data_IF_847445752268
#
_entry.id   IF_847445752268
#
_cell.length_a   1.000
_cell.length_b   1.000
_cell.length_c   1.000
_cell.angle_alpha   90.00
_cell.angle_beta   90.00
_cell.angle_gamma   90.00
#
_symmetry.space_group_name_H-M   'P 1'
#
loop_
_entity.id
_entity.type
_entity.pdbx_description
1 polymer ?
#
# COMPACT_ATOMS: atom_id res chain seq x y z
N UNK A 1 -18.26 28.71 15.05
CA UNK A 1 -18.29 27.51 14.07
C UNK A 1 -16.86 27.61 14.34
N UNK A 2 -15.56 27.67 14.57
CA UNK A 2 -14.55 26.77 14.62
C UNK A 2 -14.73 25.60 15.88
N UNK A 3 -15.15 26.10 17.04
CA UNK A 3 -14.95 25.52 18.34
C UNK A 3 -15.65 23.68 17.75
N UNK A 4 -16.98 23.57 16.61
CA UNK A 4 -17.68 22.28 16.55
C UNK A 4 -16.73 21.92 15.54
N UNK A 5 -16.21 22.56 14.80
CA UNK A 5 -15.08 21.65 13.41
C UNK A 5 -13.61 20.96 14.73
N UNK A 6 -13.43 21.67 15.05
CA UNK A 6 -12.82 20.95 16.13
C UNK A 6 -12.74 19.70 16.74
N UNK A 7 -14.11 19.12 17.08
CA UNK A 7 -14.63 17.84 17.77
C UNK A 7 -14.57 17.00 16.74
N UNK A 8 -14.96 17.43 15.21
CA UNK A 8 -15.18 16.37 14.27
C UNK A 8 -13.68 15.93 13.40
N UNK A 9 -12.62 16.72 13.41
CA UNK A 9 -10.92 16.56 13.17
C UNK A 9 -10.80 14.97 13.67
N UNK A 10 -10.95 14.72 15.25
CA UNK A 10 -10.69 13.95 15.49
C UNK A 10 -11.57 12.20 15.24
N UNK A 11 -13.04 12.75 14.62
CA UNK A 11 -13.45 11.41 13.91
C UNK A 11 -13.36 10.93 12.59
N UNK A 12 -13.01 12.03 11.96
CA UNK A 12 -12.62 12.25 10.71
C UNK A 12 -11.70 10.78 10.24
N UNK A 13 -10.68 11.70 11.37
CA UNK A 13 -9.05 10.93 11.49
C UNK A 13 -9.54 9.43 11.52
N UNK A 14 -10.05 9.07 12.39
CA UNK A 14 -10.67 7.52 13.12
C UNK A 14 -11.34 7.13 11.87
N UNK A 15 -12.10 8.02 10.87
CA UNK A 15 -12.85 7.30 9.35
C UNK A 15 -11.73 6.99 8.88
N UNK A 16 -10.80 8.14 8.65
CA UNK A 16 -9.85 7.87 7.53
C UNK A 16 -9.05 6.50 7.85
N UNK A 17 -8.56 6.48 9.03
CA UNK A 17 -7.46 5.28 9.50
C UNK A 17 -8.14 3.91 9.52
N UNK A 18 -9.97 3.92 9.96
CA UNK A 18 -10.45 2.52 9.59
C UNK A 18 -10.31 2.20 7.91
N UNK A 19 -10.76 3.41 6.89
CA UNK A 19 -10.63 3.65 5.70
C UNK A 19 -9.81 3.17 5.13
N UNK A 20 -8.22 3.56 5.51
CA UNK A 20 -7.10 2.96 4.99
C UNK A 20 -6.65 1.51 5.94
N UNK A 21 -6.94 0.65 6.92
CA UNK A 21 -6.82 -0.33 7.09
C UNK A 21 -7.95 -1.49 6.65
N UNK A 22 -8.85 -1.45 5.77
CA UNK A 22 -9.95 -1.48 5.31
C UNK A 22 -9.10 -1.81 3.66
N UNK A 23 -8.68 -0.86 3.15
CA UNK A 23 -7.63 -1.04 1.75
C UNK A 23 -6.43 -1.82 2.36
N UNK A 24 -6.24 -1.65 3.43
CA UNK A 24 -4.48 -2.43 3.83
C UNK A 24 -4.94 -3.81 3.75
N UNK A 25 -6.35 -4.43 4.11
CA UNK A 25 -6.35 -5.84 4.52
C UNK A 25 -6.87 -6.74 3.34
N UNK A 26 -7.37 -5.17 1.72
CA UNK A 26 -7.53 -6.19 0.60
C UNK A 26 -6.32 -6.13 -0.19
N UNK A 27 -5.54 -5.42 -0.34
CA UNK A 27 -4.76 -5.08 -1.32
C UNK A 27 -3.29 -5.60 -0.39
N UNK A 28 -3.22 -5.66 0.43
CA UNK A 28 -1.95 -6.45 1.18
C UNK A 28 -2.47 -7.81 1.78
N UNK A 29 -2.95 -8.41 1.39
CA UNK A 29 -2.98 -9.96 1.57
C UNK A 29 -1.75 -10.97 1.22
N UNK A 30 -1.15 -11.27 2.41
CA UNK A 30 -0.62 -12.48 2.28
C UNK A 30 -0.93 -13.51 1.09
N UNK A 31 -2.06 -13.45 1.15
CA UNK A 31 -2.28 -15.35 0.24
C UNK A 31 -2.19 -14.79 -1.14
N UNK A 32 -2.54 -13.83 -1.52
CA UNK A 32 -2.79 -13.25 -2.86
C UNK A 32 -1.56 -12.95 -3.47
N UNK A 33 -0.77 -12.20 -2.60
CA UNK A 33 0.85 -11.51 -2.72
C UNK A 33 1.46 -12.88 -3.05
N UNK A 34 1.42 -14.08 -2.58
CA UNK A 34 2.30 -15.59 -2.28
C UNK A 34 1.98 -15.91 -4.08
N UNK A 35 0.44 -16.23 -4.54
CA UNK A 35 0.32 -16.76 -5.81
C UNK A 35 1.02 -15.62 -6.88
N UNK A 36 0.84 -14.48 -6.65
CA UNK A 36 1.36 -13.58 -7.86
C UNK A 36 3.19 -13.81 -7.46
N UNK A 37 3.61 -13.64 -6.42
CA UNK A 37 5.03 -13.83 -6.34
C UNK A 37 5.50 -15.37 -6.73
N UNK A 38 4.91 -16.55 -6.75
CA UNK A 38 5.01 -17.56 -7.50
C UNK A 38 4.76 -17.64 -9.12
N UNK A 39 4.20 -17.11 -9.50
CA UNK A 39 4.01 -16.89 -10.81
C UNK A 39 5.09 -16.06 -11.29
N UNK A 40 4.91 -15.01 -10.93
CA UNK A 40 6.79 -13.41 -11.32
C UNK A 40 7.71 -14.66 -11.27
N UNK A 41 8.65 -15.36 -10.14
CA UNK A 41 9.50 -16.38 -10.08
C UNK A 41 9.19 -17.11 -10.61
N UNK A 42 8.21 -17.77 -11.19
CA UNK A 42 8.04 -18.82 -12.30
C UNK A 42 8.72 -18.31 -13.63
N UNK A 43 8.27 -16.93 -13.75
CA UNK A 43 8.55 -16.49 -15.22
C UNK A 43 9.69 -15.49 -14.88
N UNK A 44 10.60 -15.73 -14.28
CA UNK A 44 12.50 -15.51 -13.89
C UNK A 44 12.19 -14.11 -13.56
N UNK A 45 11.08 -13.69 -12.66
CA UNK A 45 11.50 -12.20 -12.38
C UNK A 45 12.09 -12.24 -10.96
N UNK A 46 12.20 -11.37 -10.43
CA UNK A 46 13.08 -11.16 -9.00
C UNK A 46 12.46 -10.21 -8.26
N UNK A 47 11.71 -9.30 -8.36
CA UNK A 47 10.68 -8.97 -7.70
C UNK A 47 9.25 -8.59 -8.46
N UNK A 48 8.45 -8.44 -7.48
CA UNK A 48 7.21 -8.37 -7.86
C UNK A 48 6.46 -7.33 -7.28
N UNK A 49 5.74 -6.36 -7.87
CA UNK A 49 5.46 -4.84 -7.97
C UNK A 49 3.72 -4.77 -7.86
N UNK A 50 3.47 -4.16 -6.70
CA UNK A 50 1.84 -3.98 -6.53
C UNK A 50 1.51 -2.93 -6.64
N UNK A 51 0.80 -2.33 -7.43
CA UNK A 51 0.55 -0.74 -7.10
C UNK A 51 -0.74 -1.16 -6.03
N UNK A 52 -0.36 0.34 -4.99
CA UNK A 52 -1.56 0.39 -4.33
C UNK A 52 -2.73 1.29 -4.82
N UNK A 53 -3.92 1.40 -4.86
CA UNK A 53 -5.43 1.73 -5.39
C UNK A 53 -5.27 3.31 -5.21
N UNK A 54 -5.59 4.47 -6.19
CA UNK A 54 -5.46 5.61 -5.95
C UNK A 54 -4.43 6.79 -5.45
N UNK A 55 -3.29 6.09 -5.66
CA UNK A 55 -2.04 6.59 -4.76
C UNK A 55 -2.14 6.96 -3.45
N UNK A 56 -2.54 5.87 -2.48
CA UNK A 56 -3.15 6.05 -1.35
C UNK A 56 -1.90 4.92 -0.50
N UNK A 57 -1.03 6.20 -0.01
CA UNK A 57 0.20 5.47 0.76
C UNK A 57 -0.69 4.89 2.10
N UNK A 58 -0.67 3.39 2.18
CA UNK A 58 -1.16 2.27 3.01
C UNK A 58 0.24 1.68 4.32
N UNK A 59 1.45 2.73 3.70
CA UNK A 59 2.72 1.98 4.82
C UNK A 59 2.79 2.47 5.94
N UNK A 60 1.68 2.59 6.73
CA UNK A 60 1.71 2.70 8.01
C UNK A 60 0.28 1.93 8.66
N UNK A 61 0.06 1.21 8.01
CA UNK A 61 -1.24 0.46 8.26
C UNK A 61 -1.02 -1.28 9.63
N UNK A 62 -2.05 -1.55 9.89
CA UNK A 62 -1.33 -3.03 10.56
C UNK A 62 -1.24 -4.05 9.29
N UNK A 63 -2.03 -3.66 8.07
CA UNK A 63 -1.80 -4.52 7.02
C UNK A 63 -0.25 -4.43 6.38
N UNK A 64 0.10 -3.32 6.54
CA UNK A 64 1.80 -3.13 6.05
C UNK A 64 2.66 -3.61 6.95
N UNK A 65 2.39 -3.95 8.23
CA UNK A 65 3.61 -4.03 9.20
C UNK A 65 3.19 -6.17 9.23
N UNK A 66 1.83 -6.25 8.58
CA UNK A 66 1.40 -8.10 8.65
C UNK A 66 2.54 -8.38 7.58
N UNK A 67 2.58 -7.76 6.44
CA UNK A 67 3.34 -7.58 4.79
C UNK A 67 4.62 -7.92 5.29
N UNK A 68 5.60 -6.92 6.29
CA UNK A 68 6.84 -6.97 6.40
C UNK A 68 7.04 -7.54 7.31
N UNK A 69 6.74 -8.20 8.40
CA UNK A 69 6.38 -9.20 9.21
C UNK A 69 6.25 -10.81 8.37
N UNK A 70 5.42 -10.67 7.31
CA UNK A 70 5.38 -12.02 6.74
C UNK A 70 6.63 -12.07 5.64
N UNK A 71 6.68 -10.90 4.89
CA UNK A 71 8.18 -11.00 4.08
C UNK A 71 9.38 -11.56 4.70
N UNK A 72 9.68 -10.81 6.16
CA UNK A 72 10.85 -11.09 7.07
C UNK A 72 10.73 -12.34 6.97
N UNK A 73 9.99 -13.25 7.15
CA UNK A 73 9.69 -14.76 7.53
C UNK A 73 10.23 -15.53 6.06
N UNK A 74 10.40 -14.72 5.37
CA UNK A 74 10.64 -15.38 4.04
C UNK A 74 11.58 -15.24 3.56
N UNK A 75 12.28 -14.42 4.08
CA UNK A 75 13.76 -13.79 3.71
C UNK A 75 13.06 -12.98 2.17
N UNK A 76 12.28 -12.60 2.46
CA UNK A 76 11.49 -11.49 1.23
C UNK A 76 11.86 -9.71 1.53
N UNK A 77 12.79 -9.00 1.18
CA UNK A 77 12.55 -7.89 1.05
C UNK A 77 10.96 -6.56 0.23
N UNK A 78 10.85 -5.69 1.04
CA UNK A 78 9.46 -5.02 1.22
C UNK A 78 9.84 -3.81 1.04
N UNK A 79 9.69 -2.90 -0.06
CA UNK A 79 10.07 -1.49 -0.34
C UNK A 79 8.86 -0.57 -0.30
N UNK A 80 8.91 0.19 -0.14
CA UNK A 80 7.54 1.50 -0.64
C UNK A 80 7.80 2.19 -1.42
N UNK A 81 7.32 2.47 -2.65
CA UNK A 81 8.06 3.40 -3.89
C UNK A 81 6.53 4.55 -4.10
N UNK A 82 6.92 5.63 -3.69
CA UNK A 82 6.03 6.82 -4.16
C UNK A 82 6.98 7.39 -5.77
N UNK A 83 5.95 7.15 -6.72
CA UNK A 83 5.84 7.22 -8.09
C UNK A 83 5.03 9.04 -8.36
N UNK A 84 5.39 9.90 -9.24
CA UNK A 84 4.62 11.17 -9.54
C UNK A 84 5.25 10.98 -11.06
N UNK A 85 4.21 10.69 -11.81
CA UNK A 85 3.83 10.86 -13.27
C UNK A 85 3.21 12.05 -13.87
N UNK A 86 4.06 12.42 -15.03
CA UNK A 86 3.09 13.67 -16.03
C UNK A 86 2.53 13.07 -16.57
N UNK A 87 0.64 13.38 -16.32
CA UNK A 87 -0.04 12.93 -17.61
C UNK A 87 0.23 14.05 -18.57
N UNK A 88 -0.63 13.65 -19.85
CA UNK A 88 -1.49 14.65 -20.67
C UNK A 88 -1.55 16.24 -19.78
N UNK A 89 -2.00 17.10 -21.21
CA UNK A 89 -1.46 18.69 -20.41
C UNK A 89 -0.68 19.14 -19.35
N UNK A 90 0.09 18.25 -18.80
CA UNK A 90 1.54 18.76 -17.28
C UNK A 90 0.37 18.51 -16.28
N UNK A 91 -0.89 17.82 -15.97
CA UNK A 91 -0.88 17.14 -14.44
C UNK A 91 -0.37 16.34 -14.10
N UNK A 92 0.13 16.00 -12.86
CA UNK A 92 0.70 15.24 -12.20
C UNK A 92 -0.33 14.25 -11.75
N UNK A 93 0.11 12.92 -11.72
CA UNK A 93 -0.36 12.00 -10.52
C UNK A 93 0.63 11.25 -9.31
N UNK A 94 0.34 11.10 -8.65
CA UNK A 94 0.88 10.35 -7.74
C UNK A 94 0.75 8.81 -7.44
N UNK A 95 1.55 7.83 -7.61
CA UNK A 95 1.12 6.96 -7.43
C UNK A 95 2.00 6.32 -6.14
N UNK A 96 1.86 5.50 -5.15
CA UNK A 96 2.17 4.46 -4.68
C UNK A 96 2.20 3.02 -4.96
N UNK A 97 3.38 2.61 -4.94
CA UNK A 97 3.48 0.62 -5.07
C UNK A 97 4.02 0.49 -3.55
N UNK A 98 4.14 -1.27 -3.74
CA UNK A 98 4.62 -1.89 -2.77
C UNK A 98 5.68 -2.90 -3.97
N UNK A 99 7.07 -2.94 -3.61
CA UNK A 99 8.23 -3.44 -4.49
C UNK A 99 8.15 -4.82 -3.28
N UNK A 100 8.33 -6.58 -3.43
CA UNK A 100 8.49 -7.17 -3.22
C UNK A 100 10.08 -8.33 -3.92
N UNK A 101 11.12 -8.16 -3.23
CA UNK A 101 12.01 -9.14 -3.85
C UNK A 101 13.09 -10.10 -3.03
N UNK A 102 12.95 -11.17 -4.28
CA UNK A 102 13.76 -12.33 -3.72
C UNK A 102 14.79 -12.64 -4.14
#
# INVERSE_FOLDING_TARGET
>A
MKFELAKLVPELERARQVALERLAAEHLRSDKIKLQLHDAAKNGHRALRLPLPDGIDLSKTDGADMLRQWAKQNALTVDWISRTATLEAGRQASGFDVEISW
#
